data_IF_964736747865
#
_entry.id   IF_964736747865
#
_cell.length_a   1.000
_cell.length_b   1.000
_cell.length_c   1.000
_cell.angle_alpha   90.00
_cell.angle_beta   90.00
_cell.angle_gamma   90.00
#
_symmetry.space_group_name_H-M   'P 1'
#
loop_
_entity.id
_entity.type
_entity.pdbx_description
1 polymer ?
#
# COMPACT_ATOMS: atom_id res chain seq x y z
N UNK A 1 0.99 14.51 -11.65
CA UNK A 1 0.46 13.09 -12.38
C UNK A 1 -0.84 12.20 -11.99
N UNK A 2 -2.19 11.55 -12.60
CA UNK A 2 -3.20 11.38 -12.46
C UNK A 2 -2.84 9.90 -11.53
N UNK A 3 -3.32 10.11 -10.75
CA UNK A 3 -3.55 8.68 -9.71
C UNK A 3 -4.61 8.46 -9.49
N UNK A 4 -4.59 6.93 -9.50
CA UNK A 4 -6.03 6.06 -8.99
C UNK A 4 -6.27 6.73 -7.66
N UNK A 5 -7.20 6.65 -7.96
CA UNK A 5 -8.44 7.98 -6.44
C UNK A 5 -9.73 6.66 -6.57
N UNK A 6 -10.17 6.68 -4.89
CA UNK A 6 -11.26 6.28 -4.23
C UNK A 6 -12.12 7.24 -4.94
N UNK A 7 -13.37 6.60 -6.08
CA UNK A 7 -14.72 8.03 -6.63
C UNK A 7 -15.62 7.07 -6.09
N UNK A 8 -16.28 7.99 -5.30
CA UNK A 8 -18.06 7.53 -4.91
C UNK A 8 -18.72 8.21 -5.71
N UNK A 9 -19.47 7.30 -6.56
CA UNK A 9 -20.72 8.41 -7.55
C UNK A 9 -21.57 8.98 -6.89
N UNK A 10 -22.30 8.07 -5.36
CA UNK A 10 -23.45 8.39 -5.09
C UNK A 10 -23.25 9.89 -4.41
N UNK A 11 -22.01 9.88 -3.92
CA UNK A 11 -21.24 11.03 -2.68
C UNK A 11 -21.04 12.12 -3.71
N UNK A 12 -20.55 11.81 -5.24
CA UNK A 12 -20.27 12.69 -5.93
C UNK A 12 -18.49 13.33 -5.89
N UNK A 13 -18.05 12.51 -4.66
CA UNK A 13 -16.53 13.19 -4.12
C UNK A 13 -15.71 11.84 -4.30
N UNK A 14 -14.64 12.51 -4.31
CA UNK A 14 -13.16 11.68 -3.89
C UNK A 14 -13.37 11.16 -2.34
N UNK A 15 -12.86 10.18 -2.12
CA UNK A 15 -12.56 9.53 -0.98
C UNK A 15 -11.14 9.42 -0.34
N UNK A 16 -10.90 9.35 0.55
CA UNK A 16 -9.45 8.87 1.58
C UNK A 16 -9.34 7.38 1.45
N UNK A 17 -8.18 6.92 1.54
CA UNK A 17 -8.17 5.43 1.92
C UNK A 17 -8.90 5.18 3.46
N UNK A 18 -8.55 5.83 4.29
CA UNK A 18 -9.60 5.87 5.40
C UNK A 18 -11.03 5.98 5.39
N UNK A 19 -11.58 6.63 4.60
CA UNK A 19 -13.04 6.65 4.32
C UNK A 19 -13.69 4.85 3.27
N UNK A 20 -13.15 4.24 2.93
CA UNK A 20 -13.56 3.22 2.70
C UNK A 20 -13.19 1.91 3.04
N UNK A 21 -14.28 1.55 3.54
CA UNK A 21 -14.40 0.26 4.25
C UNK A 21 -15.10 -0.89 3.83
N UNK A 22 -14.40 -2.28 3.78
CA UNK A 22 -14.59 -3.48 2.92
C UNK A 22 -15.25 -2.92 1.18
N UNK A 23 -14.25 -1.83 0.47
CA UNK A 23 -15.02 -1.20 -0.66
C UNK A 23 -15.73 -0.57 -0.57
N UNK A 24 -16.74 -0.08 0.02
CA UNK A 24 -17.86 1.04 0.23
C UNK A 24 -17.66 2.21 1.29
N UNK A 25 -17.97 3.59 0.83
CA UNK A 25 -18.23 4.59 1.85
C UNK A 25 -18.60 4.56 2.85
N UNK A 26 -17.56 4.73 3.95
CA UNK A 26 -18.15 4.84 5.43
C UNK A 26 -19.08 5.27 5.53
N UNK A 27 -19.34 6.82 4.97
CA UNK A 27 -20.52 7.32 4.89
C UNK A 27 -21.75 6.53 3.81
N UNK A 28 -22.21 5.89 4.43
CA UNK A 28 -23.91 5.73 3.46
C UNK A 28 -23.52 4.85 2.42
N UNK A 29 -22.73 3.66 3.14
CA UNK A 29 -21.88 2.46 2.21
C UNK A 29 -22.15 2.05 0.68
N UNK A 30 -21.91 3.47 0.41
CA UNK A 30 -21.77 3.15 -1.77
C UNK A 30 -20.66 2.67 -2.17
N UNK A 31 -20.74 1.93 -3.58
CA UNK A 31 -19.52 1.39 -3.85
C UNK A 31 -18.80 2.51 -4.20
N UNK A 32 -17.40 2.02 -3.98
CA UNK A 32 -16.07 2.96 -4.29
C UNK A 32 -15.62 2.05 -5.51
N UNK A 33 -15.20 2.95 -6.56
CA UNK A 33 -14.68 2.92 -8.29
C UNK A 33 -13.62 3.32 -7.68
N UNK A 34 -12.52 2.74 -8.28
CA UNK A 34 -10.75 3.28 -8.91
C UNK A 34 -11.01 3.86 -10.01
N UNK A 35 -10.52 5.11 -10.23
CA UNK A 35 -10.30 5.85 -11.41
C UNK A 35 -9.67 6.88 -11.26
N UNK A 36 -8.25 7.00 -12.42
CA UNK A 36 -7.30 8.27 -12.36
C UNK A 36 -7.71 9.61 -12.74
N UNK A 37 -7.45 9.90 -11.73
CA UNK A 37 -7.56 11.44 -11.94
C UNK A 37 -6.78 12.28 -11.32
N UNK A 38 -6.37 13.43 -11.59
CA UNK A 38 -5.53 14.56 -11.04
C UNK A 38 -6.16 15.13 -9.54
N UNK A 39 -5.26 14.80 -8.52
CA UNK A 39 -5.79 15.41 -7.37
C UNK A 39 -4.68 16.20 -6.37
N UNK A 40 -4.90 16.60 -5.61
CA UNK A 40 -3.81 16.90 -4.34
C UNK A 40 -3.68 16.04 -3.55
N UNK A 41 -2.28 15.57 -3.04
CA UNK A 41 -1.91 14.81 -2.20
C UNK A 41 -1.09 15.43 -1.32
N UNK A 42 -0.98 14.85 -0.16
CA UNK A 42 -0.08 15.31 1.25
C UNK A 42 0.63 14.13 0.79
N UNK A 43 2.45 14.52 0.63
CA UNK A 43 3.56 13.57 0.76
C UNK A 43 3.67 12.71 2.24
N UNK A 44 2.59 12.15 2.85
CA UNK A 44 2.59 12.18 3.97
C UNK A 44 3.65 10.31 4.51
N UNK A 45 3.23 9.78 3.52
CA UNK A 45 4.73 8.30 2.89
C UNK A 45 6.00 9.01 3.18
N UNK A 46 6.42 10.17 3.00
CA UNK A 46 7.29 10.86 3.43
C UNK A 46 8.13 11.23 4.86
N UNK A 47 7.11 11.37 5.66
CA UNK A 47 6.66 11.24 6.91
C UNK A 47 6.22 9.52 7.92
N UNK A 48 6.59 8.33 7.06
CA UNK A 48 6.11 7.41 7.63
C UNK A 48 7.25 6.95 9.09
N UNK A 49 8.12 7.19 8.81
CA UNK A 49 9.32 6.76 9.61
C UNK A 49 9.02 7.75 10.92
N UNK A 50 8.85 9.14 10.85
CA UNK A 50 8.81 9.75 11.92
C UNK A 50 7.34 9.79 12.79
N UNK A 51 6.35 9.71 11.57
CA UNK A 51 5.35 9.20 12.23
C UNK A 51 4.76 7.86 12.98
N UNK A 52 5.88 6.72 12.71
CA UNK A 52 6.21 5.88 13.63
C UNK A 52 6.56 6.03 14.81
N UNK A 53 7.96 6.37 14.88
CA UNK A 53 9.08 6.74 15.52
C UNK A 53 8.20 7.52 16.87
N UNK A 54 7.64 8.38 16.67
CA UNK A 54 6.76 9.83 17.11
C UNK A 54 5.68 9.29 18.18
N UNK A 55 5.09 7.77 17.69
CA UNK A 55 4.25 7.31 18.52
C UNK A 55 4.92 6.78 19.90
N UNK A 56 6.11 6.23 20.03
CA UNK A 56 6.30 5.44 21.29
C UNK A 56 6.67 7.01 22.22
N UNK A 57 7.18 7.81 22.00
CA UNK A 57 6.70 9.16 22.91
C UNK A 57 5.60 9.72 23.38
N UNK A 58 4.08 8.95 22.86
CA UNK A 58 2.86 9.30 23.36
C UNK A 58 2.33 8.56 24.80
N UNK A 59 1.76 9.50 25.43
CA UNK A 59 0.77 8.95 26.50
C UNK A 59 -0.66 8.49 26.16
N UNK A 60 -0.76 7.62 25.24
CA UNK A 60 -1.59 6.75 24.59
C UNK A 60 -2.11 5.37 25.20
N UNK A 61 -3.04 5.38 25.61
CA UNK A 61 -3.46 3.59 25.22
C UNK A 61 -2.72 2.86 23.82
N UNK A 62 -1.85 1.25 24.61
CA UNK A 62 -1.35 0.81 23.75
C UNK A 62 -1.94 0.54 22.51
N UNK A 63 -2.93 -0.22 22.82
CA UNK A 63 -4.09 -0.51 21.66
C UNK A 63 -4.46 0.50 20.26
N UNK A 64 -4.54 1.95 20.78
CA UNK A 64 -4.27 2.90 19.77
C UNK A 64 -2.75 2.93 18.91
N UNK A 65 -2.04 2.68 19.41
CA UNK A 65 -0.76 2.72 19.02
C UNK A 65 -0.55 1.73 18.08
N UNK A 66 -0.83 0.48 18.57
CA UNK A 66 -0.90 -1.04 17.91
C UNK A 66 -1.55 -0.31 16.38
N UNK A 67 -3.05 0.15 16.62
CA UNK A 67 -3.70 0.44 15.60
C UNK A 67 -2.88 1.37 14.24
N UNK A 68 -2.09 2.34 14.98
CA UNK A 68 -1.08 2.96 14.01
C UNK A 68 -0.16 2.36 13.47
N UNK A 69 0.66 1.74 13.93
CA UNK A 69 1.79 0.96 13.93
C UNK A 69 1.13 -0.31 12.58
N UNK A 70 0.01 -0.47 12.39
CA UNK A 70 -0.36 -1.68 11.69
C UNK A 70 -1.28 -0.79 10.48
N UNK A 71 -1.51 0.32 10.63
CA UNK A 71 -2.37 1.35 9.33
C UNK A 71 -0.86 1.62 8.56
N UNK A 72 -0.11 2.07 9.21
CA UNK A 72 1.37 2.92 8.50
C UNK A 72 1.76 1.45 8.22
N UNK A 73 2.38 0.25 8.68
CA UNK A 73 2.68 -0.98 7.96
C UNK A 73 3.91 -1.07 7.60
N UNK A 74 4.97 -0.27 8.34
CA UNK A 74 6.29 -0.69 7.89
C UNK A 74 6.45 -1.89 7.93
N UNK A 75 7.61 -2.50 6.88
CA UNK A 75 7.93 -3.84 6.77
C UNK A 75 9.57 -3.37 5.70
N UNK A 76 10.58 -4.32 6.57
CA UNK A 76 11.52 -4.43 6.05
C UNK A 76 11.41 -5.54 5.18
N UNK A 77 12.11 -5.71 4.24
CA UNK A 77 12.32 -7.13 3.31
C UNK A 77 13.93 -6.70 2.41
N UNK A 78 13.41 -7.72 1.60
CA UNK A 78 14.32 -7.53 -0.01
C UNK A 78 13.46 -7.59 -1.48
N UNK A 79 14.23 -7.08 -1.93
CA UNK A 79 14.01 -7.02 -3.24
C UNK A 79 14.86 -8.12 -4.39
N UNK A 80 13.77 -8.65 -4.88
CA UNK A 80 14.70 -9.92 -5.53
C UNK A 80 14.04 -9.24 -7.31
N UNK A 81 15.62 -9.36 -8.24
CA UNK A 81 15.13 -10.00 -9.61
C UNK A 81 15.04 -11.25 -10.29
N UNK A 82 14.46 -11.72 -10.83
CA UNK A 82 13.73 -12.58 -11.81
C UNK A 82 13.95 -12.45 -13.05
N UNK A 83 15.11 -13.07 -13.87
CA UNK A 83 14.84 -13.32 -15.69
C UNK A 83 14.33 -14.06 -16.06
N UNK A 84 13.47 -13.23 -16.72
CA UNK A 84 12.40 -13.58 -17.68
C UNK A 84 13.08 -14.71 -19.34
N UNK A 85 12.56 -16.27 -18.99
CA UNK A 85 13.37 -16.66 -19.54
C UNK A 85 12.41 -17.76 -20.57
N UNK A 86 12.41 -18.13 -22.05
CA UNK A 86 11.79 -18.35 -22.90
C UNK A 86 11.69 -20.23 -22.48
N UNK A 87 10.61 -21.02 -23.06
CA UNK A 87 10.79 -22.18 -22.81
C UNK A 87 11.85 -23.22 -22.99
N UNK A 88 12.74 -22.69 -23.33
CA UNK A 88 14.08 -23.43 -23.82
C UNK A 88 15.52 -23.18 -22.87
N UNK A 89 15.07 -22.11 -21.93
CA UNK A 89 15.80 -21.06 -20.80
C UNK A 89 16.87 -20.22 -21.87
N UNK A 90 16.54 -19.69 -22.52
CA UNK A 90 17.51 -18.56 -23.11
C UNK A 90 16.83 -16.90 -22.27
N UNK A 91 17.68 -16.18 -21.93
CA UNK A 91 17.40 -14.80 -21.32
C UNK A 91 16.71 -14.16 -22.73
N UNK A 92 15.60 -13.65 -21.98
CA UNK A 92 14.55 -12.72 -22.60
C UNK A 92 15.08 -11.26 -22.88
N UNK A 93 16.03 -10.91 -21.67
CA UNK A 93 16.30 -9.81 -21.30
C UNK A 93 15.38 -8.96 -20.00
N UNK A 94 14.29 -9.22 -19.96
CA UNK A 94 13.10 -8.91 -19.52
C UNK A 94 13.57 -9.54 -17.71
N UNK A 95 13.13 -8.18 -16.77
CA UNK A 95 13.43 -8.57 -15.73
C UNK A 95 12.33 -8.62 -14.88
N UNK A 96 11.73 -8.78 -13.64
CA UNK A 96 11.06 -8.96 -13.04
C UNK A 96 11.45 -8.80 -11.31
N UNK A 97 11.76 -7.61 -11.28
CA UNK A 97 11.68 -6.78 -9.45
C UNK A 97 10.20 -6.88 -8.66
N UNK A 98 10.30 -8.20 -7.86
CA UNK A 98 9.37 -8.53 -6.20
C UNK A 98 9.94 -8.13 -5.30
N UNK A 99 9.20 -7.77 -4.38
CA UNK A 99 9.24 -7.42 -3.12
C UNK A 99 8.95 -8.59 -2.15
N UNK A 100 9.73 -8.90 -0.51
CA UNK A 100 9.38 -9.98 -0.10
C UNK A 100 10.02 -9.24 1.34
N UNK A 101 9.20 -9.58 2.09
CA UNK A 101 9.35 -9.65 3.84
C UNK A 101 10.29 -10.64 4.33
N UNK A 102 9.99 -11.46 3.41
CA UNK A 102 10.77 -13.22 3.71
C UNK A 102 11.71 -13.95 2.99
N UNK A 103 12.40 -13.20 2.76
CA UNK A 103 13.81 -13.56 1.88
C UNK A 103 14.08 -15.19 1.76
N UNK A 104 13.98 -15.47 3.36
CA UNK A 104 14.62 -16.83 3.63
C UNK A 104 13.61 -17.83 2.74
N UNK A 105 12.79 -17.85 2.60
CA UNK A 105 11.49 -18.67 1.72
C UNK A 105 11.93 -18.37 0.73
N UNK A 106 12.70 -17.89 -0.23
CA UNK A 106 13.25 -17.88 -1.58
C UNK A 106 12.76 -19.39 -2.69
N UNK A 107 13.80 -20.53 -1.86
CA UNK A 107 13.33 -21.84 -2.64
C UNK A 107 12.31 -22.27 -2.35
N UNK A 108 11.17 -22.04 -1.90
CA UNK A 108 9.82 -22.54 -1.88
C UNK A 108 8.90 -21.98 -3.09
N UNK A 109 9.62 -20.77 -3.67
CA UNK A 109 9.03 -19.77 -4.47
C UNK A 109 8.18 -21.17 -5.69
N UNK A 110 7.39 -21.05 -6.07
CA UNK A 110 6.78 -22.01 -7.39
C UNK A 110 5.62 -21.25 -7.93
#
# INVERSE_FOLDING_TARGET
AEVPVNWCPALGTVLANEEVIDGVSERGGYPVIRKPMRQWMLRITSYADRLLEDLDDLDWPESIKEMQRNWIGRSEGAELEFCAVDQEGHDLGAKLTVYTTRPDTIFGAT
#
